data_IF_111014817704
#
_entry.id   IF_111014817704
#
_cell.length_a   1.000
_cell.length_b   1.000
_cell.length_c   1.000
_cell.angle_alpha   90.00
_cell.angle_beta   90.00
_cell.angle_gamma   90.00
#
_symmetry.space_group_name_H-M   'P 1'
#
loop_
_entity.id
_entity.type
_entity.pdbx_description
1 polymer ?
#
# COMPACT_ATOMS: atom_id res chain seq x y z
N UNK A 1 26.13 1.75 3.26
CA UNK A 1 25.29 3.05 2.76
C UNK A 1 26.14 3.77 1.57
N UNK A 2 25.13 4.65 0.67
CA UNK A 2 25.58 5.24 -0.43
C UNK A 2 26.12 6.00 -0.05
N UNK A 3 27.47 6.51 -0.07
CA UNK A 3 28.03 8.06 0.19
C UNK A 3 27.89 8.85 -0.97
N UNK A 4 27.99 9.79 -0.49
CA UNK A 4 27.79 11.12 -1.63
C UNK A 4 28.23 12.31 -1.16
N UNK A 5 29.43 12.94 -2.05
CA UNK A 5 29.94 14.38 -1.33
C UNK A 5 30.15 14.69 -1.98
N UNK A 6 29.44 16.40 -1.98
CA UNK A 6 29.26 17.61 -2.48
C UNK A 6 30.32 18.07 -3.02
N UNK A 7 30.16 18.55 -3.98
CA UNK A 7 31.20 19.08 -4.77
C UNK A 7 32.08 20.44 -3.89
N UNK A 8 33.12 20.68 -3.39
CA UNK A 8 33.30 21.23 -2.45
C UNK A 8 33.40 21.37 -0.72
N UNK A 9 32.91 19.82 -0.47
CA UNK A 9 32.62 19.79 1.08
C UNK A 9 33.68 18.96 1.27
N UNK A 10 33.96 18.92 2.45
CA UNK A 10 34.79 17.81 3.60
C UNK A 10 33.85 17.14 4.09
N UNK A 11 32.72 17.63 3.86
CA UNK A 11 31.76 16.46 4.78
C UNK A 11 31.40 15.54 3.93
N UNK A 12 31.40 14.21 5.00
CA UNK A 12 30.93 13.09 4.28
C UNK A 12 29.04 12.47 4.29
N UNK A 13 28.45 12.60 3.02
CA UNK A 13 27.24 12.59 3.40
C UNK A 13 26.87 10.77 3.53
N UNK A 14 25.57 10.42 3.20
CA UNK A 14 24.93 8.93 2.69
C UNK A 14 23.93 9.47 2.44
N UNK A 15 23.08 8.26 1.78
CA UNK A 15 21.54 8.25 0.78
C UNK A 15 20.76 7.38 2.18
N UNK A 16 20.26 7.99 2.82
CA UNK A 16 19.13 7.74 4.07
C UNK A 16 18.81 6.18 3.32
N UNK A 17 18.79 4.69 4.11
CA UNK A 17 18.24 3.44 3.94
C UNK A 17 16.92 3.09 4.55
N UNK A 18 16.95 3.99 5.23
CA UNK A 18 15.08 4.53 6.07
C UNK A 18 15.51 5.38 7.08
N UNK A 19 13.85 5.58 7.14
CA UNK A 19 13.23 6.90 7.87
C UNK A 19 13.40 7.13 9.17
N UNK A 20 13.69 5.95 10.19
CA UNK A 20 13.80 6.34 11.50
C UNK A 20 14.30 6.84 12.56
N UNK A 21 15.59 6.83 11.97
CA UNK A 21 16.72 8.20 12.60
C UNK A 21 15.96 9.45 11.90
N UNK A 22 15.12 9.87 11.21
CA UNK A 22 15.19 11.34 11.11
C UNK A 22 13.32 11.73 11.44
N UNK A 23 12.55 10.41 12.08
CA UNK A 23 11.42 10.98 12.47
C UNK A 23 11.87 10.76 14.37
N UNK A 24 13.19 10.45 14.33
CA UNK A 24 13.71 10.98 15.92
C UNK A 24 13.93 12.06 16.15
N UNK A 25 15.15 12.53 15.09
CA UNK A 25 15.03 13.73 15.01
C UNK A 25 14.09 15.00 14.97
N UNK A 26 12.82 14.35 14.23
CA UNK A 26 11.89 14.87 14.20
C UNK A 26 10.89 15.63 15.73
N UNK A 27 11.09 14.12 15.94
CA UNK A 27 10.05 14.11 17.54
C UNK A 27 10.65 15.17 18.28
N UNK A 28 12.45 15.14 18.60
CA UNK A 28 12.83 16.09 19.28
C UNK A 28 13.13 17.14 19.24
N UNK A 29 13.00 17.47 17.76
CA UNK A 29 12.52 18.87 17.17
C UNK A 29 11.72 20.35 18.47
N UNK A 30 11.12 19.47 18.95
CA UNK A 30 9.91 20.45 20.03
C UNK A 30 10.26 19.14 21.42
N UNK A 31 10.00 20.27 22.36
CA UNK A 31 9.65 19.54 24.12
C UNK A 31 8.17 18.93 23.25
N UNK A 32 7.91 17.77 23.96
CA UNK A 32 6.68 16.53 23.93
C UNK A 32 6.46 16.86 25.45
N UNK A 33 4.60 16.55 25.26
CA UNK A 33 3.70 16.13 26.19
C UNK A 33 3.73 14.75 26.26
N UNK A 34 3.52 14.51 27.56
CA UNK A 34 2.58 12.83 27.38
C UNK A 34 1.28 12.98 26.74
N UNK A 35 0.52 13.89 26.67
CA UNK A 35 -0.88 14.50 26.14
C UNK A 35 -0.59 14.42 24.66
N UNK A 36 0.54 14.98 23.96
CA UNK A 36 0.82 14.63 22.47
C UNK A 36 0.75 13.83 22.09
N UNK A 37 0.67 12.57 23.02
CA UNK A 37 1.28 10.53 22.61
C UNK A 37 -0.39 10.45 22.76
N UNK A 38 -0.03 9.33 21.59
CA UNK A 38 0.17 8.55 20.73
C UNK A 38 0.38 9.93 19.66
N UNK A 39 1.92 10.07 19.09
CA UNK A 39 2.14 10.81 17.79
C UNK A 39 3.07 10.07 17.14
N UNK A 40 2.22 9.98 15.60
CA UNK A 40 1.93 9.64 14.64
C UNK A 40 3.12 10.03 13.48
N UNK A 41 3.96 9.73 13.29
CA UNK A 41 4.91 9.90 11.84
C UNK A 41 4.97 9.35 10.93
N UNK A 42 4.45 9.52 9.92
CA UNK A 42 4.51 8.80 8.49
C UNK A 42 4.90 9.70 7.60
N UNK A 43 5.96 8.83 6.46
CA UNK A 43 7.04 9.30 5.72
C UNK A 43 7.01 8.21 4.55
N UNK A 44 6.52 8.88 3.11
CA UNK A 44 6.54 7.84 1.67
C UNK A 44 8.28 8.34 1.36
N UNK A 45 9.01 9.18 1.68
CA UNK A 45 10.31 9.50 1.31
C UNK A 45 11.38 8.45 0.51
N UNK A 46 11.59 9.09 -0.02
CA UNK A 46 12.73 8.28 -1.19
C UNK A 46 13.61 7.24 -0.23
N UNK A 47 13.62 5.97 -0.11
CA UNK A 47 14.93 5.05 0.40
C UNK A 47 15.98 4.58 -0.70
N UNK A 48 17.39 4.77 -0.41
CA UNK A 48 18.11 4.13 -1.13
C UNK A 48 18.75 2.82 -0.38
N UNK A 49 18.52 1.14 -1.10
CA UNK A 49 19.88 0.43 -0.27
C UNK A 49 20.86 0.45 -1.60
N UNK A 50 21.66 -0.28 -1.03
CA UNK A 50 23.27 -0.62 -2.46
C UNK A 50 22.70 -2.04 -1.99
N UNK A 51 22.01 -2.87 -3.17
CA UNK A 51 21.81 -4.18 -3.70
C UNK A 51 22.81 -4.80 -4.05
N UNK A 52 22.61 -6.17 -4.06
CA UNK A 52 23.95 -6.72 -4.74
C UNK A 52 23.08 -7.10 -6.34
N UNK A 53 23.67 -6.71 -7.08
CA UNK A 53 23.58 -6.73 -8.90
C UNK A 53 22.62 -7.61 -9.08
N UNK A 54 23.26 -9.08 -8.59
CA UNK A 54 22.23 -10.19 -9.12
C UNK A 54 21.18 -10.63 -8.25
N UNK A 55 21.25 -9.64 -7.54
CA UNK A 55 19.72 -9.73 -6.62
C UNK A 55 18.39 -8.80 -6.94
N UNK A 56 19.00 -7.88 -7.81
CA UNK A 56 17.58 -7.41 -7.79
C UNK A 56 16.35 -7.59 -9.15
N UNK A 57 15.59 -7.54 -8.90
CA UNK A 57 14.19 -8.22 -9.25
C UNK A 57 13.28 -7.36 -9.55
N UNK A 58 13.07 -6.74 -10.79
CA UNK A 58 11.78 -5.78 -11.43
C UNK A 58 11.20 -4.41 -9.81
N UNK A 59 9.86 -5.16 -9.82
CA UNK A 59 9.24 -3.99 -8.84
C UNK A 59 9.86 -4.75 -7.14
N UNK A 60 10.23 -6.02 -7.16
CA UNK A 60 10.25 -6.61 -5.70
C UNK A 60 11.70 -6.55 -4.78
N UNK A 61 12.52 -5.56 -5.84
CA UNK A 61 13.88 -5.63 -5.14
C UNK A 61 14.28 -4.97 -5.94
N UNK A 62 14.76 -3.23 -5.36
CA UNK A 62 14.94 -2.04 -6.01
C UNK A 62 16.50 -1.22 -5.00
N UNK A 63 16.86 -0.70 -5.67
CA UNK A 63 18.02 -0.32 -4.81
C UNK A 63 17.32 1.13 -4.33
N UNK A 64 16.40 1.97 -5.50
CA UNK A 64 15.38 3.16 -5.33
C UNK A 64 14.02 2.55 -5.01
N UNK A 65 13.65 2.99 -3.50
CA UNK A 65 11.76 2.37 -2.76
C UNK A 65 11.58 3.65 -2.46
N UNK A 66 10.52 4.13 -2.40
CA UNK A 66 9.35 4.83 -1.46
C UNK A 66 8.78 3.40 -0.63
N UNK A 67 8.71 3.64 0.42
CA UNK A 67 7.72 2.75 1.49
C UNK A 67 6.83 3.42 2.72
N UNK A 68 6.29 2.98 2.48
CA UNK A 68 4.74 3.89 3.38
C UNK A 68 5.43 3.60 5.07
N UNK A 69 6.30 4.16 5.17
CA UNK A 69 7.00 3.63 6.58
C UNK A 69 6.42 4.88 7.30
N UNK A 70 5.91 4.18 8.96
CA UNK A 70 5.51 5.32 10.16
C UNK A 70 6.38 4.89 11.38
N UNK A 71 6.52 5.93 12.16
CA UNK A 71 7.07 5.98 13.51
C UNK A 71 6.41 6.49 14.41
N UNK A 72 5.29 5.50 15.29
CA UNK A 72 4.77 6.05 15.70
C UNK A 72 5.08 5.99 17.40
N UNK A 73 5.05 7.07 18.27
CA UNK A 73 5.72 7.60 19.55
C UNK A 73 4.83 6.98 20.42
N UNK A 74 4.38 6.60 21.26
CA UNK A 74 3.61 5.88 22.49
C UNK A 74 4.19 5.81 23.95
N UNK A 75 3.56 6.01 24.76
CA UNK A 75 3.51 5.61 26.11
C UNK A 75 3.67 4.01 26.05
N UNK A 76 3.86 3.14 27.11
CA UNK A 76 3.70 1.89 27.26
C UNK A 76 2.40 1.40 27.53
N UNK A 77 1.52 2.19 28.10
CA UNK A 77 0.01 1.82 28.82
C UNK A 77 -0.47 2.03 26.89
N UNK A 78 -0.21 2.54 26.38
CA UNK A 78 -0.47 3.32 24.66
C UNK A 78 -0.14 1.52 23.08
N UNK A 79 0.47 0.99 23.85
CA UNK A 79 0.98 -0.18 23.19
C UNK A 79 0.23 -0.85 22.24
N UNK A 80 -0.54 -1.44 22.92
CA UNK A 80 -1.26 -2.94 22.49
C UNK A 80 -2.50 -1.68 21.34
N UNK A 81 -3.33 -0.63 22.20
CA UNK A 81 -4.38 0.36 21.45
C UNK A 81 -3.70 0.56 20.00
N UNK A 82 -2.82 1.13 19.80
CA UNK A 82 -1.65 1.35 18.54
C UNK A 82 -1.72 -0.07 17.46
N UNK A 83 -1.33 -0.86 18.47
CA UNK A 83 -0.81 -1.98 17.65
C UNK A 83 -1.87 -2.96 16.50
N UNK A 84 -2.87 -2.22 17.85
CA UNK A 84 -4.53 -3.13 17.40
C UNK A 84 -5.13 -2.42 16.06
N UNK A 85 -5.01 -0.97 16.23
CA UNK A 85 -5.18 -0.27 15.37
C UNK A 85 -3.92 -0.32 13.86
N UNK A 86 -3.29 -0.88 13.76
CA UNK A 86 -2.17 -1.41 12.91
C UNK A 86 -2.98 -2.36 11.80
N UNK A 87 -3.50 -3.59 12.94
CA UNK A 87 -3.97 -4.52 12.16
C UNK A 87 -5.24 -3.77 11.75
N UNK A 88 -6.06 -3.38 12.16
CA UNK A 88 -7.46 -2.68 11.08
C UNK A 88 -6.73 -1.90 9.99
N UNK A 89 -5.99 -1.05 10.35
CA UNK A 89 -5.21 -0.57 9.07
C UNK A 89 -4.75 -1.36 7.66
N UNK A 90 -4.38 -2.54 8.28
CA UNK A 90 -3.48 -3.81 7.39
C UNK A 90 -4.94 -4.29 7.20
N UNK A 91 -5.96 -4.80 7.63
CA UNK A 91 -6.77 -5.79 7.30
C UNK A 91 -7.39 -4.81 5.76
N UNK A 92 -8.11 -3.10 6.45
CA UNK A 92 -8.31 -1.91 5.48
C UNK A 92 -7.23 -2.08 3.81
N UNK A 93 -6.78 -2.47 4.25
CA UNK A 93 -5.51 -2.05 3.09
C UNK A 93 -5.52 -3.09 2.05
N UNK A 94 -5.44 -4.70 2.83
CA UNK A 94 -5.55 -6.02 2.32
C UNK A 94 -6.18 -6.32 1.48
N UNK A 95 -7.64 -6.27 2.43
CA UNK A 95 -9.06 -6.72 1.79
C UNK A 95 -9.61 -6.68 0.82
N UNK A 96 -9.18 -5.42 -0.12
CA UNK A 96 -9.95 -5.31 -1.27
C UNK A 96 -8.85 -5.86 -2.42
N UNK A 97 -7.95 -6.41 -1.90
CA UNK A 97 -7.21 -6.89 -2.72
C UNK A 97 -7.25 -8.52 -2.63
N UNK A 98 -7.84 -9.33 -1.69
CA UNK A 98 -8.19 -10.83 -1.24
C UNK A 98 -7.13 -11.33 -0.90
N UNK A 99 -5.46 -10.39 -0.17
CA UNK A 99 -4.27 -10.47 -0.08
C UNK A 99 -4.92 -11.48 1.63
N UNK A 100 -4.19 -13.01 1.91
CA UNK A 100 -4.26 -13.41 2.60
C UNK A 100 -2.88 -13.62 3.27
N UNK A 101 -2.75 -12.98 4.47
CA UNK A 101 -1.66 -12.61 5.18
C UNK A 101 -0.98 -13.83 5.87
N UNK A 102 0.76 -14.10 5.83
CA UNK A 102 1.22 -15.14 6.63
C UNK A 102 1.77 -14.21 7.85
N UNK A 103 1.47 -14.17 8.70
CA UNK A 103 2.25 -13.75 10.25
C UNK A 103 2.90 -14.24 10.88
N UNK A 104 4.26 -13.86 10.90
CA UNK A 104 5.50 -14.51 11.84
C UNK A 104 5.67 -13.37 12.51
N UNK A 105 6.19 -14.00 14.00
CA UNK A 105 6.69 -13.37 14.92
C UNK A 105 7.82 -13.86 15.03
N UNK A 106 8.69 -13.10 14.49
CA UNK A 106 10.28 -12.94 14.76
C UNK A 106 11.04 -12.56 15.78
N UNK A 107 11.78 -13.30 16.66
CA UNK A 107 11.76 -13.04 18.46
C UNK A 107 13.44 -12.42 18.21
N UNK A 108 13.77 -12.62 19.60
CA UNK A 108 15.60 -11.89 19.80
C UNK A 108 16.49 -12.83 18.78
N UNK A 109 17.46 -12.05 17.88
CA UNK A 109 18.21 -12.24 18.01
C UNK A 109 19.41 -12.83 18.43
N UNK A 110 20.77 -13.28 18.23
CA UNK A 110 22.21 -13.50 18.78
C UNK A 110 22.60 -11.82 19.04
N UNK A 111 22.60 -11.42 17.94
CA UNK A 111 23.46 -9.80 18.05
C UNK A 111 22.20 -8.54 18.21
N UNK A 112 22.14 -7.93 19.66
CA UNK A 112 20.95 -7.50 19.70
C UNK A 112 21.41 -6.08 20.73
N UNK A 113 20.77 -5.25 20.71
CA UNK A 113 20.81 -3.98 21.64
C UNK A 113 19.83 -4.23 22.67
N UNK A 114 19.98 -3.47 23.88
CA UNK A 114 19.02 -3.10 25.17
C UNK A 114 19.44 -4.60 26.20
N UNK A 115 18.36 -4.31 26.93
CA UNK A 115 18.34 -5.34 28.22
C UNK A 115 17.39 -6.46 28.24
N UNK A 116 17.82 -7.16 28.55
CA UNK A 116 17.09 -8.95 28.25
C UNK A 116 15.72 -8.95 28.74
N UNK A 117 15.27 -8.02 30.41
CA UNK A 117 13.80 -7.86 30.46
C UNK A 117 12.62 -6.53 29.46
N UNK A 118 13.52 -6.02 28.77
CA UNK A 118 13.12 -5.01 27.69
C UNK A 118 12.83 -5.68 26.52
N UNK A 119 13.79 -6.86 25.82
CA UNK A 119 13.47 -8.04 25.36
C UNK A 119 12.01 -8.92 25.38
N UNK A 120 12.50 -9.52 26.73
CA UNK A 120 11.26 -10.34 27.51
C UNK A 120 9.63 -9.70 27.21
N UNK A 121 9.56 -8.30 27.42
CA UNK A 121 8.56 -7.42 27.82
C UNK A 121 8.30 -7.38 25.73
N UNK A 122 9.20 -7.06 25.22
CA UNK A 122 8.62 -6.46 23.56
C UNK A 122 7.92 -8.06 23.47
N UNK A 123 8.71 -9.28 23.11
CA UNK A 123 8.15 -10.32 23.23
C UNK A 123 6.78 -10.42 22.98
N UNK A 124 6.71 -10.36 24.93
CA UNK A 124 4.91 -10.86 25.39
C UNK A 124 4.16 -9.95 24.86
N UNK A 125 4.48 -8.52 24.61
CA UNK A 125 3.22 -7.57 23.96
C UNK A 125 2.74 -7.62 22.79
N UNK A 126 4.14 -8.43 21.73
CA UNK A 126 3.57 -8.61 20.41
C UNK A 126 2.97 -10.29 20.63
N UNK A 127 3.37 -10.84 21.09
CA UNK A 127 2.65 -12.37 21.45
C UNK A 127 1.14 -12.08 22.08
N UNK A 128 0.61 -11.49 23.07
CA UNK A 128 -0.46 -10.66 23.67
C UNK A 128 -1.03 -10.31 22.37
N UNK A 129 -1.00 -9.73 21.94
CA UNK A 129 -1.73 -8.45 20.90
C UNK A 129 -1.87 -9.51 19.48
N UNK A 130 -1.06 -10.00 19.17
CA UNK A 130 -1.32 -11.46 17.94
C UNK A 130 -2.66 -12.04 18.40
N UNK A 131 -2.30 -12.79 19.64
CA UNK A 131 -3.28 -14.08 20.41
C UNK A 131 -4.57 -13.06 20.73
N UNK A 132 -4.81 -11.63 21.20
CA UNK A 132 -6.06 -11.06 21.47
C UNK A 132 -6.67 -10.70 19.74
N UNK A 133 -5.71 -10.45 19.26
CA UNK A 133 -6.68 -10.29 17.34
C UNK A 133 -7.13 -11.21 16.92
N UNK A 134 -6.58 -12.59 17.60
CA UNK A 134 -6.98 -13.68 16.94
C UNK A 134 -6.22 -14.52 15.74
N UNK A 135 -5.18 -13.73 15.23
CA UNK A 135 -4.48 -14.15 14.31
C UNK A 135 -3.94 -15.34 14.78
N UNK A 136 -3.51 -16.47 13.58
CA UNK A 136 -2.87 -17.47 13.60
C UNK A 136 -1.43 -16.87 12.89
N UNK A 137 -0.25 -17.71 13.88
CA UNK A 137 1.47 -16.53 13.23
C UNK A 137 2.02 -18.04 13.83
N UNK A 138 3.38 -17.77 12.98
CA UNK A 138 4.37 -18.70 12.92
C UNK A 138 5.23 -18.26 14.22
N UNK A 139 6.53 -18.80 14.83
CA UNK A 139 7.43 -18.17 15.39
C UNK A 139 8.81 -18.14 14.41
N UNK A 140 9.20 -16.83 14.50
CA UNK A 140 10.49 -17.09 13.46
C UNK A 140 11.61 -17.32 14.80
N UNK A 141 12.22 -18.05 15.30
CA UNK A 141 13.08 -17.91 16.15
C UNK A 141 14.84 -17.66 15.48
N UNK A 142 15.20 -15.93 16.45
CA UNK A 142 16.34 -15.87 16.01
C UNK A 142 16.34 -14.40 14.92
N UNK A 143 15.55 -14.40 13.94
CA UNK A 143 15.26 -13.36 12.86
C UNK A 143 15.01 -11.63 13.11
N UNK A 144 14.76 -11.73 14.88
CA UNK A 144 13.95 -10.23 14.95
C UNK A 144 15.06 -9.16 14.39
N UNK A 145 14.78 -8.11 15.01
CA UNK A 145 15.48 -6.89 14.41
C UNK A 145 16.66 -7.14 15.49
N UNK A 146 17.81 -5.95 14.99
CA UNK A 146 18.52 -6.22 16.35
C UNK A 146 18.39 -5.32 17.58
N UNK A 147 17.12 -4.33 17.03
CA UNK A 147 17.16 -3.33 18.75
C UNK A 147 15.64 -3.82 18.97
N UNK A 148 15.11 -4.50 18.54
CA UNK A 148 13.60 -5.42 18.48
C UNK A 148 12.98 -6.35 18.36
N UNK A 149 12.21 -7.18 18.61
CA UNK A 149 11.46 -8.43 17.90
C UNK A 149 10.05 -7.42 17.26
N UNK A 150 9.59 -8.32 16.06
CA UNK A 150 8.76 -7.97 15.11
C UNK A 150 7.98 -8.56 14.68
N UNK A 151 6.72 -8.27 14.05
CA UNK A 151 5.92 -8.73 13.24
C UNK A 151 5.85 -8.86 11.48
N UNK A 152 6.41 -9.89 11.43
CA UNK A 152 6.57 -9.57 9.67
C UNK A 152 5.31 -10.55 8.76
N UNK A 153 4.60 -9.33 8.19
CA UNK A 153 3.09 -10.14 7.37
C UNK A 153 3.87 -10.40 5.78
N UNK A 154 3.74 -11.54 5.33
CA UNK A 154 4.24 -12.10 4.30
C UNK A 154 2.70 -12.45 3.02
N UNK A 155 2.84 -11.81 2.32
CA UNK A 155 1.94 -11.72 1.31
C UNK A 155 2.47 -13.38 0.48
N UNK A 156 1.50 -13.73 -0.30
CA UNK A 156 1.26 -14.73 -0.99
C UNK A 156 1.32 -14.59 -2.16
N UNK A 157 2.23 -15.02 -3.16
CA UNK A 157 2.64 -14.04 -4.61
C UNK A 157 1.14 -15.10 -5.53
N UNK A 158 1.53 -15.27 -6.66
CA UNK A 158 0.91 -15.73 -7.74
C UNK A 158 0.86 -17.22 -7.68
N UNK A 159 1.64 -17.89 -7.15
CA UNK A 159 2.10 -19.63 -6.88
C UNK A 159 0.87 -19.73 -6.00
N UNK A 160 0.46 -18.77 -4.52
CA UNK A 160 -0.11 -19.56 -3.73
C UNK A 160 0.70 -20.03 -2.74
N UNK A 161 1.75 -20.44 -3.01
CA UNK A 161 3.05 -21.06 -2.16
C UNK A 161 3.31 -20.24 -0.58
N UNK A 162 3.51 -20.94 0.67
CA UNK A 162 4.20 -20.12 1.39
C UNK A 162 5.69 -20.27 1.39
N UNK A 163 5.90 -21.04 0.73
CA UNK A 163 7.39 -20.89 0.59
C UNK A 163 7.77 -19.57 -0.12
N UNK A 164 6.92 -19.37 -1.16
CA UNK A 164 7.00 -18.03 -2.35
C UNK A 164 6.44 -16.66 -1.64
N UNK A 165 6.21 -16.79 -0.71
CA UNK A 165 5.48 -15.68 0.13
C UNK A 165 6.44 -14.21 0.17
N UNK A 166 6.15 -13.22 -0.04
CA UNK A 166 7.09 -11.73 -0.07
C UNK A 166 7.03 -11.29 1.35
N UNK A 167 7.70 -10.88 2.40
CA UNK A 167 7.52 -10.20 3.05
C UNK A 167 7.42 -8.79 2.70
N UNK A 168 5.85 -8.62 3.37
CA UNK A 168 5.16 -7.04 2.04
C UNK A 168 5.34 -5.92 3.92
N UNK A 169 5.01 -6.69 5.03
CA UNK A 169 4.35 -5.28 6.21
C UNK A 169 5.49 -5.83 7.00
N UNK A 170 6.17 -4.98 8.18
CA UNK A 170 6.08 -5.46 9.41
C UNK A 170 5.69 -4.04 10.49
N UNK A 171 5.67 -4.88 11.42
CA UNK A 171 5.32 -3.96 12.92
C UNK A 171 6.37 -3.95 13.90
N UNK A 172 7.11 -3.24 14.01
CA UNK A 172 8.47 -3.52 15.04
C UNK A 172 8.29 -2.54 16.31
N UNK A 173 8.63 -3.26 17.53
CA UNK A 173 8.96 -2.31 18.72
C UNK A 173 9.73 -2.21 19.01
N UNK A 174 10.24 -0.81 18.88
CA UNK A 174 11.79 -0.52 19.65
C UNK A 174 11.95 0.28 20.58
N UNK A 175 12.22 0.05 21.71
CA UNK A 175 12.79 0.61 22.88
C UNK A 175 13.98 1.37 23.15
N UNK A 176 14.65 1.44 21.70
CA UNK A 176 16.33 1.85 21.85
C UNK A 176 16.60 3.02 21.24
N UNK A 177 15.25 3.36 20.09
CA UNK A 177 15.96 4.38 19.29
C UNK A 177 15.67 5.97 19.45
N UNK A 178 14.38 6.19 20.51
CA UNK A 178 14.59 7.28 21.45
C UNK A 178 15.27 7.38 22.34
N UNK A 179 15.91 6.52 23.18
CA UNK A 179 17.21 6.43 24.37
C UNK A 179 18.34 7.15 23.29
N UNK A 180 18.67 6.91 21.90
CA UNK A 180 19.77 6.33 21.09
C UNK A 180 20.17 8.36 20.81
N UNK A 181 18.62 8.89 20.26
CA UNK A 181 18.72 10.01 19.96
C UNK A 181 18.74 10.99 21.02
N UNK A 182 18.03 10.60 22.28
CA UNK A 182 17.45 11.41 23.53
C UNK A 182 16.71 12.13 22.81
N UNK A 183 15.46 11.13 22.70
CA UNK A 183 14.60 11.71 22.18
C UNK A 183 12.82 12.07 23.66
N UNK A 184 12.64 12.69 24.11
CA UNK A 184 12.11 12.46 25.35
C UNK A 184 10.33 12.70 25.19
N UNK A 185 10.03 12.83 26.17
CA UNK A 185 8.44 13.84 26.28
C UNK A 185 8.49 13.96 27.79
N UNK A 186 7.46 14.94 28.56
CA UNK A 186 7.87 14.96 29.63
C UNK A 186 5.95 14.72 30.20
N UNK A 187 6.30 14.05 31.21
CA UNK A 187 5.29 12.77 31.75
C UNK A 187 4.56 13.72 32.56
N UNK A 188 3.05 12.87 32.88
CA UNK A 188 2.45 13.62 33.77
C UNK A 188 2.90 14.03 35.41
N UNK A 189 3.97 13.37 35.74
CA UNK A 189 4.91 13.58 36.81
C UNK A 189 5.65 14.23 36.36
N UNK A 190 6.06 15.49 35.87
CA UNK A 190 6.91 16.40 35.22
C UNK A 190 8.34 16.24 35.11
N UNK A 191 7.99 14.59 35.03
CA UNK A 191 9.38 14.35 34.55
C UNK A 191 10.34 13.77 33.43
N UNK A 192 11.23 13.95 32.76
CA UNK A 192 11.31 13.28 31.08
C UNK A 192 11.19 11.59 31.29
N UNK A 193 10.90 11.30 30.29
CA UNK A 193 10.54 9.81 29.93
C UNK A 193 10.49 9.87 28.52
N UNK A 194 11.65 8.80 27.89
CA UNK A 194 11.64 8.28 27.02
C UNK A 194 10.37 7.20 26.36
N UNK A 195 9.66 7.55 24.71
CA UNK A 195 8.52 7.01 24.46
C UNK A 195 8.94 5.83 23.59
N UNK A 196 8.04 4.84 23.62
CA UNK A 196 8.44 3.68 22.70
C UNK A 196 8.39 3.61 21.21
N UNK A 197 8.87 3.39 20.60
CA UNK A 197 8.63 3.76 18.98
C UNK A 197 8.18 2.40 17.95
N UNK A 198 7.21 2.48 17.68
CA UNK A 198 6.43 1.57 17.00
C UNK A 198 6.67 2.53 15.59
N UNK A 199 7.41 1.06 14.66
CA UNK A 199 7.80 1.35 13.15
C UNK A 199 6.67 0.34 12.43
N UNK A 200 5.94 0.91 11.79
CA UNK A 200 5.06 0.30 10.82
C UNK A 200 5.40 0.57 9.28
N UNK A 201 5.26 -0.34 8.81
CA UNK A 201 5.07 -0.54 6.95
C UNK A 201 4.29 -1.31 6.55
N UNK A 202 2.87 -0.75 6.20
CA UNK A 202 2.17 -1.77 6.23
C UNK A 202 1.82 -2.05 4.24
N UNK A 203 2.23 -1.84 3.46
CA UNK A 203 2.33 -2.12 2.25
C UNK A 203 3.69 -2.39 1.74
N UNK A 204 4.89 -2.17 3.19
CA UNK A 204 6.02 -2.12 2.58
C UNK A 204 6.58 -0.78 1.25
N UNK A 205 7.27 -1.48 0.32
CA UNK A 205 7.79 -0.78 -0.50
C UNK A 205 6.39 -0.68 -1.45
N UNK A 206 6.46 0.49 -2.27
CA UNK A 206 5.39 0.49 -3.33
C UNK A 206 5.19 -0.09 -3.96
N UNK A 207 6.37 0.00 -4.79
CA UNK A 207 6.84 -0.85 -5.65
C UNK A 207 6.67 -2.62 -5.75
N UNK A 208 7.01 -2.98 -4.11
CA UNK A 208 6.72 -4.54 -4.09
C UNK A 208 5.14 -4.78 -3.94
N UNK A 209 4.33 -3.89 -3.23
CA UNK A 209 3.24 -3.79 -3.13
C UNK A 209 2.32 -3.95 -4.62
N UNK A 210 2.83 -3.29 -5.47
CA UNK A 210 2.17 -2.98 -6.85
C UNK A 210 2.72 -4.18 -7.59
N UNK A 211 3.61 -4.73 -7.57
CA UNK A 211 3.96 -6.15 -7.76
C UNK A 211 3.26 -7.34 -7.41
N UNK A 212 3.28 -7.31 -6.04
CA UNK A 212 1.93 -8.36 -5.51
C UNK A 212 0.61 -8.27 -5.93
N UNK A 213 0.19 -7.27 -6.60
CA UNK A 213 -1.37 -7.00 -6.60
C UNK A 213 -1.04 -7.47 -8.17
N UNK A 214 -0.47 -6.86 -8.84
CA UNK A 214 -0.11 -7.27 -10.31
C UNK A 214 -0.11 -8.72 -10.63
N UNK A 215 0.86 -9.55 -10.29
CA UNK A 215 0.94 -11.10 -10.26
C UNK A 215 -0.38 -11.69 -9.68
N UNK A 216 -1.01 -11.48 -8.20
CA UNK A 216 -2.18 -11.96 -8.01
C UNK A 216 -3.74 -11.36 -8.93
N UNK A 217 -3.51 -10.44 -9.37
CA UNK A 217 -4.72 -10.02 -10.63
C UNK A 217 -4.05 -10.52 -11.96
N UNK A 218 -2.87 -10.71 -12.26
CA UNK A 218 -2.42 -11.58 -13.52
C UNK A 218 -2.56 -9.76 -14.39
N UNK A 219 -2.80 -9.06 -13.67
CA UNK A 219 -3.01 -7.37 -13.91
C UNK A 219 -4.31 -6.91 -14.66
N UNK A 220 -5.24 -7.71 -14.01
CA UNK A 220 -6.70 -7.76 -14.54
C UNK A 220 -7.32 -6.82 -13.25
N UNK A 221 -6.80 -5.53 -12.80
CA UNK A 221 -6.96 -4.25 -11.49
C UNK A 221 -8.31 -4.07 -11.48
N UNK A 222 -8.89 -3.99 -10.01
CA UNK A 222 -10.36 -3.66 -9.88
C UNK A 222 -10.41 -2.18 -10.14
N UNK A 223 -11.72 -1.97 -10.73
CA UNK A 223 -11.90 -0.81 -11.10
C UNK A 223 -11.27 0.89 -10.58
N UNK A 224 -11.61 0.73 -9.09
CA UNK A 224 -10.59 1.80 -8.96
C UNK A 224 -9.26 2.05 -8.79
N UNK A 225 -8.58 1.16 -9.08
CA UNK A 225 -7.23 1.02 -9.04
C UNK A 225 -6.44 1.33 -10.83
N UNK A 226 -7.23 0.49 -11.42
CA UNK A 226 -7.38 0.77 -12.89
C UNK A 226 -6.71 1.73 -13.59
N UNK A 227 -5.59 1.37 -14.54
CA UNK A 227 -5.03 2.54 -15.08
C UNK A 227 -5.88 3.31 -16.25
N UNK A 228 -6.36 2.58 -16.75
CA UNK A 228 -7.80 3.16 -17.50
C UNK A 228 -8.92 2.17 -17.22
N UNK A 229 -10.15 3.04 -16.81
CA UNK A 229 -11.10 2.38 -16.12
C UNK A 229 -12.26 2.14 -17.01
N UNK A 230 -12.24 2.92 -18.11
CA UNK A 230 -13.61 2.98 -19.20
C UNK A 230 -12.50 2.96 -20.48
N UNK A 231 -13.34 2.30 -21.72
CA UNK A 231 -13.02 2.68 -23.30
C UNK A 231 -14.18 3.11 -24.15
N UNK A 232 -13.93 4.41 -24.40
CA UNK A 232 -15.17 4.44 -25.22
C UNK A 232 -14.89 4.33 -26.69
N UNK A 233 -15.84 3.39 -27.31
CA UNK A 233 -15.78 3.08 -28.87
C UNK A 233 -16.57 3.64 -29.72
N UNK A 234 -17.09 4.10 -30.72
CA UNK A 234 -17.62 4.14 -31.90
C UNK A 234 -18.00 3.23 -33.16
N UNK A 235 -18.76 2.80 -33.10
CA UNK A 235 -18.91 2.02 -34.46
C UNK A 235 -18.44 2.95 -35.61
N UNK A 236 -19.12 3.72 -35.96
CA UNK A 236 -19.04 4.89 -36.86
C UNK A 236 -18.38 6.20 -36.30
N UNK A 237 -17.69 6.66 -37.34
CA UNK A 237 -17.35 8.47 -37.14
C UNK A 237 -18.10 8.83 -36.73
N UNK A 238 -19.73 8.96 -37.50
CA UNK A 238 -20.92 9.75 -37.12
C UNK A 238 -21.35 9.61 -35.68
N UNK A 239 -20.65 9.09 -35.40
CA UNK A 239 -21.17 9.02 -33.42
C UNK A 239 -20.01 9.73 -32.60
N UNK A 240 -18.77 10.39 -33.17
CA UNK A 240 -17.98 10.64 -32.29
C UNK A 240 -18.78 11.71 -31.50
N UNK A 241 -19.76 12.76 -31.89
CA UNK A 241 -19.34 13.73 -30.99
C UNK A 241 -20.25 13.60 -29.94
N UNK A 242 -21.33 12.37 -29.72
CA UNK A 242 -22.27 11.62 -28.96
C UNK A 242 -20.65 11.03 -27.99
N UNK A 243 -20.26 10.64 -28.57
CA UNK A 243 -19.08 9.68 -27.76
C UNK A 243 -18.27 10.75 -27.08
N UNK A 244 -17.86 11.89 -27.77
CA UNK A 244 -17.06 13.21 -26.56
C UNK A 244 -17.97 13.15 -25.81
N UNK A 245 -19.31 13.61 -25.81
CA UNK A 245 -20.04 14.38 -24.34
C UNK A 245 -20.11 12.95 -23.24
N UNK A 246 -19.96 12.07 -23.65
CA UNK A 246 -19.78 10.66 -23.03
C UNK A 246 -18.54 11.00 -22.10
N UNK A 247 -17.78 10.56 -23.07
CA UNK A 247 -16.59 10.92 -22.24
C UNK A 247 -15.69 12.05 -21.67
N UNK A 248 -16.62 13.24 -21.68
CA UNK A 248 -16.70 14.45 -21.34
C UNK A 248 -17.20 14.39 -19.42
N UNK A 249 -18.23 14.05 -19.49
CA UNK A 249 -18.79 13.33 -18.66
C UNK A 249 -18.63 12.56 -17.76
N UNK A 250 -18.02 11.45 -17.85
CA UNK A 250 -17.06 10.75 -17.44
C UNK A 250 -15.94 11.21 -16.69
N UNK A 251 -15.27 11.83 -17.85
CA UNK A 251 -14.11 13.00 -16.83
C UNK A 251 -14.64 13.49 -15.96
N UNK A 252 -15.36 14.45 -16.33
CA UNK A 252 -16.14 15.29 -14.83
C UNK A 252 -16.26 14.85 -13.77
N UNK A 253 -16.73 13.13 -13.81
CA UNK A 253 -17.00 12.75 -12.49
C UNK A 253 -15.60 11.98 -11.97
N UNK A 254 -14.36 12.03 -12.57
CA UNK A 254 -13.22 11.51 -12.19
C UNK A 254 -12.99 10.53 -12.36
N UNK A 255 -13.74 9.46 -13.69
CA UNK A 255 -13.51 8.26 -14.11
C UNK A 255 -12.42 8.03 -15.22
N UNK A 256 -11.48 7.72 -14.91
CA UNK A 256 -10.05 7.59 -15.96
C UNK A 256 -10.48 6.66 -17.20
N UNK A 257 -10.92 7.96 -18.19
CA UNK A 257 -11.65 7.46 -19.58
C UNK A 257 -10.25 7.17 -20.55
N UNK A 258 -10.27 6.33 -21.57
CA UNK A 258 -9.60 6.61 -23.21
C UNK A 258 -10.79 6.31 -24.00
N UNK A 259 -9.97 6.54 -25.18
CA UNK A 259 -11.10 6.47 -26.47
C UNK A 259 -10.75 6.13 -28.08
N UNK A 260 -11.44 5.38 -28.59
CA UNK A 260 -10.76 4.94 -29.78
C UNK A 260 -12.20 5.48 -30.75
N UNK A 261 -12.54 6.34 -31.33
CA UNK A 261 -13.37 6.61 -32.05
C UNK A 261 -13.03 6.75 -33.50
N UNK A 262 -12.01 6.67 -34.62
CA UNK A 262 -11.46 6.23 -35.64
C UNK A 262 -12.05 5.07 -36.18
N UNK A 263 -11.55 4.91 -37.61
CA UNK A 263 -12.00 4.19 -38.19
C UNK A 263 -11.73 2.68 -37.83
N UNK A 264 -12.21 1.35 -38.28
CA UNK A 264 -12.01 0.52 -37.92
C UNK A 264 -12.77 -0.44 -37.11
N UNK A 265 -12.54 -2.12 -37.46
CA UNK A 265 -13.69 -2.96 -36.96
C UNK A 265 -13.89 -2.90 -35.44
N UNK A 266 -15.34 -2.77 -35.07
CA UNK A 266 -15.37 -2.69 -33.96
C UNK A 266 -15.16 -4.23 -32.66
N UNK A 267 -14.28 -5.40 -33.76
CA UNK A 267 -14.37 -6.37 -32.94
C UNK A 267 -12.97 -6.19 -32.86
N UNK A 268 -11.98 -5.63 -33.81
CA UNK A 268 -10.79 -5.23 -33.31
C UNK A 268 -10.78 -4.47 -32.11
N UNK A 269 -11.44 -3.29 -32.10
CA UNK A 269 -11.27 -2.39 -30.88
C UNK A 269 -11.81 -2.60 -29.82
N UNK A 270 -12.62 -3.83 -29.64
CA UNK A 270 -13.15 -4.36 -28.11
C UNK A 270 -11.88 -5.42 -28.24
N UNK A 271 -11.82 -6.27 -28.76
CA UNK A 271 -10.26 -7.07 -28.43
C UNK A 271 -8.92 -6.22 -27.94
N UNK A 272 -8.84 -5.48 -28.35
CA UNK A 272 -7.92 -4.67 -27.81
C UNK A 272 -8.18 -3.85 -26.76
N UNK A 273 -8.72 -3.63 -25.91
CA UNK A 273 -9.78 -3.13 -25.23
C UNK A 273 -9.79 -4.70 -24.12
N UNK A 274 -9.80 -5.84 -24.27
CA UNK A 274 -10.23 -6.77 -23.81
C UNK A 274 -8.32 -7.48 -23.47
N UNK A 275 -7.72 -7.49 -23.89
CA UNK A 275 -6.30 -7.55 -24.04
C UNK A 275 -5.58 -6.92 -23.36
N UNK A 276 -5.76 -5.59 -22.90
CA UNK A 276 -5.30 -4.69 -22.23
C UNK A 276 -6.40 -4.59 -21.04
N UNK A 277 -7.02 -5.29 -20.94
CA UNK A 277 -7.93 -5.76 -19.78
C UNK A 277 -8.92 -4.66 -19.36
N UNK A 278 -8.78 -3.28 -19.68
CA UNK A 278 -9.47 -2.52 -19.76
C UNK A 278 -11.31 -2.55 -18.87
N UNK A 279 -11.65 -2.23 -17.47
CA UNK A 279 -12.98 -2.70 -16.63
C UNK A 279 -14.11 -2.77 -17.65
N UNK A 280 -14.03 -1.78 -18.53
CA UNK A 280 -15.19 -1.89 -18.95
C UNK A 280 -15.08 -0.96 -20.69
N UNK A 281 -15.50 -1.39 -21.52
CA UNK A 281 -15.95 -1.12 -23.20
C UNK A 281 -16.97 -0.34 -23.22
N UNK A 282 -17.40 1.11 -23.35
CA UNK A 282 -18.78 1.47 -23.52
C UNK A 282 -18.74 1.72 -25.49
N UNK A 283 -19.73 1.11 -25.95
CA UNK A 283 -19.76 0.81 -27.16
C UNK A 283 -20.88 1.87 -27.33
N UNK A 284 -20.46 3.21 -28.19
CA UNK A 284 -21.17 3.80 -29.29
C UNK A 284 -22.10 3.73 -30.54
N UNK A 285 -23.09 3.08 -31.29
CA UNK A 285 -23.75 3.94 -32.31
C UNK A 285 -24.89 4.23 -32.66
N UNK A 286 -25.27 4.53 -33.74
CA UNK A 286 -26.71 5.27 -34.52
C UNK A 286 -27.85 4.76 -32.81
N UNK A 287 -28.10 3.79 -32.54
CA UNK A 287 -29.01 3.17 -31.45
C UNK A 287 -29.00 4.04 -30.41
N UNK A 288 -27.40 3.79 -29.65
CA UNK A 288 -27.13 4.65 -28.29
C UNK A 288 -27.32 6.27 -28.61
N UNK A 289 -26.94 6.73 -29.67
CA UNK A 289 -27.32 8.17 -30.09
C UNK A 289 -28.85 8.51 -29.79
N UNK A 290 -29.27 7.90 -30.69
CA UNK A 290 -30.66 7.59 -31.06
C UNK A 290 -31.84 8.20 -29.75
N UNK A 291 -31.16 6.99 -28.66
CA UNK A 291 -32.00 7.07 -27.25
C UNK A 291 -31.44 7.45 -26.18
N UNK A 292 -30.21 8.37 -26.66
CA UNK A 292 -29.25 8.94 -25.72
C UNK A 292 -29.18 7.50 -24.25
N UNK A 293 -28.97 6.72 -24.93
CA UNK A 293 -27.85 5.61 -23.91
C UNK A 293 -26.68 4.80 -24.15
N UNK A 294 -26.26 4.15 -23.46
CA UNK A 294 -24.78 3.63 -23.82
C UNK A 294 -24.95 1.73 -23.96
N UNK A 295 -24.24 1.57 -24.81
CA UNK A 295 -23.68 -0.05 -24.43
C UNK A 295 -22.92 -0.56 -23.53
N UNK A 296 -22.92 -1.06 -22.48
CA UNK A 296 -21.76 -1.23 -21.71
C UNK A 296 -21.26 -2.66 -21.83
N UNK A 297 -19.66 -3.30 -22.07
CA UNK A 297 -19.38 -4.44 -22.61
C UNK A 297 -17.95 -4.35 -20.81
N UNK A 298 -18.59 -5.66 -20.26
CA UNK A 298 -17.32 -6.14 -19.21
C UNK A 298 -15.90 -6.64 -19.46
N UNK A 299 -15.02 -6.89 -18.98
CA UNK A 299 -14.08 -7.37 -18.99
C UNK A 299 -14.37 -9.22 -19.80
N UNK A 300 -15.31 -9.64 -18.56
CA UNK A 300 -15.91 -11.18 -18.99
C UNK A 300 -16.76 -11.04 -19.97
N UNK A 301 -17.07 -10.38 -21.06
CA UNK A 301 -17.37 -10.47 -21.78
C UNK A 301 -18.57 -10.37 -22.30
N UNK A 302 -19.35 -10.44 -20.76
CA UNK A 302 -21.14 -9.81 -20.99
C UNK A 302 -21.15 -8.13 -21.48
N UNK A 303 -22.63 -7.92 -22.01
CA UNK A 303 -22.71 -6.57 -22.87
C UNK A 303 -23.77 -6.65 -22.43
N UNK A 304 -24.26 -5.57 -21.67
CA UNK A 304 -25.56 -4.96 -21.08
C UNK A 304 -26.08 -3.26 -22.02
N UNK A 305 -26.89 -3.41 -22.37
CA UNK A 305 -27.65 -2.53 -23.92
C UNK A 305 -28.82 -1.39 -23.44
N UNK A 306 -28.44 -0.46 -23.41
CA UNK A 306 -29.46 0.57 -23.29
C UNK A 306 -29.23 1.19 -22.02
N UNK A 307 -28.27 1.53 -21.66
CA UNK A 307 -27.78 2.02 -20.04
C UNK A 307 -27.41 2.89 -20.26
N UNK A 308 -28.48 3.58 -19.29
CA UNK A 308 -28.47 5.07 -18.80
C UNK A 308 -27.09 5.57 -18.25
N UNK A 309 -26.18 6.47 -18.61
CA UNK A 309 -24.72 7.10 -18.39
C UNK A 309 -24.98 7.83 -16.80
N UNK A 310 -26.34 8.30 -16.18
CA UNK A 310 -26.01 8.89 -15.21
C UNK A 310 -25.74 7.75 -14.14
N UNK A 311 -26.81 6.81 -14.37
CA UNK A 311 -26.65 5.57 -13.72
C UNK A 311 -25.39 4.92 -13.35
N UNK A 312 -24.76 4.76 -14.64
CA UNK A 312 -23.76 3.50 -15.02
C UNK A 312 -22.18 4.67 -14.02
N UNK A 313 -22.63 6.36 -14.15
CA UNK A 313 -21.37 7.18 -13.16
C UNK A 313 -21.76 6.65 -12.03
N UNK A 314 -22.99 6.77 -11.10
CA UNK A 314 -23.26 6.82 -10.49
C UNK A 314 -22.92 5.28 -9.58
N UNK A 315 -23.42 3.82 -10.11
CA UNK A 315 -22.53 2.59 -9.85
C UNK A 315 -21.45 2.99 -9.74
N UNK A 316 -20.50 3.48 -10.67
CA UNK A 316 -18.81 2.99 -10.88
C UNK A 316 -17.96 4.22 -9.59
N UNK A 317 -19.20 5.08 -8.93
CA UNK A 317 -18.78 5.84 -8.15
C UNK A 317 -18.46 5.30 -7.26
N UNK A 318 -19.86 4.26 -6.62
CA UNK A 318 -20.14 3.24 -5.60
C UNK A 318 -19.23 2.73 -5.85
N UNK A 319 -18.64 2.04 -6.66
CA UNK A 319 -17.71 0.86 -7.23
C UNK A 319 -16.17 1.55 -6.37
N UNK A 320 -15.78 2.71 -6.88
CA UNK A 320 -14.38 2.79 -6.22
C UNK A 320 -15.39 3.75 -4.76
N UNK A 321 -15.77 3.85 -4.06
CA UNK A 321 -15.71 4.95 -2.75
C UNK A 321 -15.99 3.11 -1.66
N UNK A 322 -16.68 2.14 -2.41
CA UNK A 322 -16.37 0.93 -1.84
C UNK A 322 -15.32 0.05 -1.81
N UNK A 323 -14.35 0.49 -2.82
CA UNK A 323 -12.99 -0.05 -3.25
C UNK A 323 -13.08 -1.72 -3.76
N UNK A 324 -14.75 -2.12 -4.06
CA UNK A 324 -15.23 -3.03 -4.76
C UNK A 324 -13.60 -4.13 -5.85
N UNK A 325 -13.75 -5.43 -5.15
CA UNK A 325 -13.10 -6.38 -6.17
C UNK A 325 -13.75 -6.59 -7.36
N UNK A 326 -13.81 -6.77 -8.30
CA UNK A 326 -14.24 -7.27 -9.57
C UNK A 326 -14.47 -8.08 -9.84
N UNK A 327 -15.14 -9.22 -8.91
CA UNK A 327 -15.74 -10.44 -8.71
C UNK A 327 -16.79 -10.65 -8.76
N UNK A 328 -17.56 -9.90 -8.65
CA UNK A 328 -18.98 -9.64 -7.94
C UNK A 328 -19.86 -9.29 -8.81
N UNK A 329 -19.88 -8.76 -10.69
CA UNK A 329 -20.78 -8.57 -10.93
C UNK A 329 -20.67 -8.94 -12.25
#
# INVERSE_FOLDING_TARGET
YVKVTPFESEEEYALKPMNCPFSAILFKSKTRSYRELPMRLSDYGFLHRYELEGTLDGLFRTRLMEQNDSHVYVMEDQIESEMMRMFDIMDDTYNPFDLKPIIKLATRPEKRIGDEELWDKAEKILKETLDKRGYNYEIKEGDGAFYGPKIDIYALDFSGKPEDAYAVSTIQLDFNLAVRFDAKYIGSDNKEHFPIVIHRSIMGSIGRFMGIILENSKGDLPFWISPVQVRVLTITEKNAKYAENVIKKLKENGIRVDSELDSGTLEYKIRKGQLEKIPYIIIIGSKEEEKNTISVRNRKGKTDYNIDLDEFISERLEDIKQRRKYEEK
#
